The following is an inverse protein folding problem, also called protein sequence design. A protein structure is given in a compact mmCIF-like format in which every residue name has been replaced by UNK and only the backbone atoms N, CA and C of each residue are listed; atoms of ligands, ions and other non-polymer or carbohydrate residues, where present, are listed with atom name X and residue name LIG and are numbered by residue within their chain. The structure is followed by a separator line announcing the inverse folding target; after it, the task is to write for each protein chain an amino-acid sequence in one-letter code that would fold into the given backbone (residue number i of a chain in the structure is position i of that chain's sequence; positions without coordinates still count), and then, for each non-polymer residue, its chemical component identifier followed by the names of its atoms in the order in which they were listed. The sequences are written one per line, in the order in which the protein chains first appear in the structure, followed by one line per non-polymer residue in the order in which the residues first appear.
data_IF_310596221166
#
_entry.id   IF_310596221166
#
_cell.length_a   1.000
_cell.length_b   1.000
_cell.length_c   1.000
_cell.angle_alpha   90.00
_cell.angle_beta   90.00
_cell.angle_gamma   90.00
#
_symmetry.space_group_name_H-M   'P 1'
#
loop_
_entity.id
_entity.type
_entity.pdbx_description
1 polymer ?
#
# COMPACT_ATOMS: atom_id res chain seq x y z
N UNK A 1 -1.13 -2.34 -27.79
CA UNK A 1 0.18 -1.75 -27.83
C UNK A 1 0.68 -1.00 -26.96
N UNK A 2 1.89 -1.34 -26.09
CA UNK A 2 2.16 0.12 -25.14
C UNK A 2 2.72 0.80 -25.66
N UNK A 3 2.51 2.40 -25.89
CA UNK A 3 3.11 3.35 -26.31
C UNK A 3 4.58 3.59 -25.92
N UNK A 4 5.06 2.97 -25.29
CA UNK A 4 6.11 3.64 -24.53
C UNK A 4 7.95 2.42 -25.19
N UNK A 5 7.36 1.02 -25.14
CA UNK A 5 8.25 0.00 -25.30
C UNK A 5 7.84 -1.24 -26.04
N UNK A 6 6.47 -0.44 -26.91
CA UNK A 6 6.18 -1.14 -28.13
C UNK A 6 5.45 -2.95 -28.15
N UNK A 7 5.64 -3.43 -26.98
CA UNK A 7 5.19 -4.66 -26.94
C UNK A 7 3.46 -4.77 -26.73
N UNK A 8 2.91 -5.87 -26.18
CA UNK A 8 1.33 -6.27 -26.36
C UNK A 8 1.43 -5.79 -24.62
N UNK A 9 0.59 -4.45 -24.71
CA UNK A 9 -0.04 -3.88 -23.36
C UNK A 9 -0.39 -4.85 -22.42
N UNK A 10 -0.40 -6.01 -21.83
CA UNK A 10 -1.11 -6.50 -20.46
C UNK A 10 -1.39 -6.33 -19.69
N UNK A 11 -2.34 -6.34 -18.38
CA UNK A 11 -2.32 -6.13 -17.04
C UNK A 11 -0.85 -6.30 -16.27
N UNK A 12 -0.14 -7.56 -17.01
CA UNK A 12 0.64 -7.81 -16.10
C UNK A 12 2.14 -6.72 -16.25
N UNK A 13 2.23 -6.39 -17.72
CA UNK A 13 2.95 -5.85 -18.71
C UNK A 13 2.79 -4.60 -17.75
N UNK A 14 1.45 -3.85 -17.90
CA UNK A 14 1.44 -2.37 -17.09
C UNK A 14 1.79 -2.44 -15.59
N UNK A 15 1.60 -3.50 -14.71
CA UNK A 15 2.25 -3.70 -13.26
C UNK A 15 3.20 -4.13 -12.67
N UNK A 16 4.29 -4.85 -13.61
CA UNK A 16 5.39 -5.54 -13.53
C UNK A 16 6.28 -5.39 -14.03
N UNK A 17 6.21 -5.29 -15.53
CA UNK A 17 7.08 -5.23 -16.69
C UNK A 17 7.36 -3.68 -17.42
N UNK A 18 6.61 -3.22 -17.51
CA UNK A 18 6.73 -1.60 -18.03
C UNK A 18 7.80 -0.80 -17.34
N UNK A 19 8.83 -0.52 -18.45
CA UNK A 19 9.45 0.57 -18.26
C UNK A 19 9.12 2.21 -17.80
N UNK A 20 8.07 2.69 -18.33
CA UNK A 20 7.30 3.51 -18.30
C UNK A 20 7.89 4.36 -16.66
N UNK A 21 8.24 5.40 -16.34
CA UNK A 21 8.26 6.26 -14.82
C UNK A 21 6.68 6.15 -14.29
N UNK A 22 6.99 5.38 -13.16
CA UNK A 22 6.00 5.36 -12.12
C UNK A 22 5.76 3.73 -11.67
N UNK A 23 5.59 2.87 -12.40
CA UNK A 23 5.84 1.65 -12.01
C UNK A 23 7.04 1.06 -10.86
N UNK A 24 7.87 1.24 -11.58
CA UNK A 24 9.56 1.02 -10.37
C UNK A 24 9.59 1.76 -9.25
N UNK A 25 9.39 2.91 -9.95
CA UNK A 25 9.20 3.77 -8.40
C UNK A 25 8.37 3.92 -7.17
N UNK A 26 6.78 3.18 -7.49
CA UNK A 26 5.74 2.82 -6.76
C UNK A 26 5.84 1.84 -6.10
N UNK A 27 6.83 0.42 -6.31
CA UNK A 27 6.76 -0.77 -5.92
C UNK A 27 8.05 -0.16 -5.06
N UNK A 28 9.27 0.44 -5.16
CA UNK A 28 10.16 0.65 -4.44
C UNK A 28 9.76 1.11 -3.28
N UNK A 29 8.83 2.79 -3.40
CA UNK A 29 8.05 3.15 -2.08
C UNK A 29 7.58 1.68 -0.87
N UNK A 30 6.69 0.96 -1.87
CA UNK A 30 6.25 -0.03 -1.11
C UNK A 30 6.63 -0.83 -0.54
N UNK A 31 8.05 -1.20 -1.24
CA UNK A 31 9.01 -2.31 -0.42
C UNK A 31 9.36 -1.39 0.67
N UNK A 32 9.74 -0.11 0.57
CA UNK A 32 10.22 0.71 1.73
C UNK A 32 9.83 0.78 3.01
N UNK A 33 8.48 1.19 2.87
CA UNK A 33 7.37 1.29 3.44
C UNK A 33 7.06 -0.02 4.80
N UNK A 34 6.98 -0.71 3.91
CA UNK A 34 7.17 -2.77 4.50
C UNK A 34 8.57 -2.87 5.09
N UNK A 35 9.52 -2.77 4.79
CA UNK A 35 11.23 -2.88 4.86
C UNK A 35 11.11 -2.45 6.57
N UNK A 36 10.16 -1.00 7.04
CA UNK A 36 10.28 -0.01 8.06
C UNK A 36 10.23 -1.21 9.31
N UNK A 37 9.46 -2.62 8.98
CA UNK A 37 8.54 -3.38 9.71
C UNK A 37 9.04 -4.91 9.80
N UNK A 38 9.13 -5.15 8.63
CA UNK A 38 9.38 -6.61 7.90
C UNK A 38 10.39 -6.67 7.33
N UNK A 39 11.16 -7.51 7.36
CA UNK A 39 12.66 -8.01 6.42
C UNK A 39 12.37 -8.89 4.90
N UNK A 40 11.18 -9.21 5.06
CA UNK A 40 10.91 -10.25 4.27
C UNK A 40 9.70 -9.74 3.03
N UNK A 41 10.23 -9.16 1.59
CA UNK A 41 9.41 -8.47 0.92
C UNK A 41 9.55 -9.57 -0.07
N UNK A 42 7.83 -10.36 -0.28
CA UNK A 42 8.06 -11.47 -1.03
C UNK A 42 8.01 -11.13 -2.59
N UNK A 43 8.70 -12.09 -3.86
CA UNK A 43 9.05 -11.84 -5.28
C UNK A 43 7.77 -11.11 -5.88
N UNK A 44 7.31 -10.31 -6.67
CA UNK A 44 5.84 -9.52 -7.17
C UNK A 44 5.93 -10.29 -8.39
N UNK A 45 4.67 -11.16 -8.83
CA UNK A 45 4.19 -11.85 -9.86
C UNK A 45 2.49 -11.45 -9.85
N UNK A 46 2.56 -11.83 -10.83
CA UNK A 46 0.72 -11.29 -11.30
C UNK A 46 -0.27 -12.24 -10.21
N UNK A 47 0.39 -13.65 -9.98
CA UNK A 47 -0.03 -14.68 -8.75
C UNK A 47 -0.01 -13.94 -7.59
N UNK A 48 0.88 -13.50 -7.16
CA UNK A 48 1.19 -12.78 -5.52
C UNK A 48 0.72 -11.48 -5.52
N UNK A 49 0.18 -10.44 -6.75
CA UNK A 49 -0.44 -9.47 -6.48
C UNK A 49 -2.03 -10.16 -6.29
N UNK A 50 -2.76 -10.77 -6.92
CA UNK A 50 -3.66 -11.16 -6.94
C UNK A 50 -4.01 -12.59 -6.08
N UNK A 51 -3.10 -13.03 -5.33
CA UNK A 51 -3.32 -13.64 -4.75
C UNK A 51 -2.98 -12.73 -3.19
N UNK A 52 -2.60 -11.30 -2.77
CA UNK A 52 -2.02 -11.13 -1.85
C UNK A 52 -2.38 -11.17 -0.31
N UNK A 53 -3.82 -11.16 -0.59
CA UNK A 53 -4.90 -11.42 0.27
C UNK A 53 -4.52 -12.76 0.96
N UNK A 54 -3.83 -13.83 0.71
CA UNK A 54 -3.51 -14.76 1.09
C UNK A 54 -2.20 -15.40 0.93
N UNK A 55 -0.89 -14.24 0.68
CA UNK A 55 0.07 -14.34 1.27
C UNK A 55 0.13 -14.53 3.06
N UNK A 56 1.32 -15.17 3.49
CA UNK A 56 1.21 -16.00 5.05
C UNK A 56 2.81 -14.94 5.48
N UNK A 57 3.09 -14.51 6.16
CA UNK A 57 4.06 -13.86 7.10
C UNK A 57 4.26 -15.06 8.26
N UNK A 58 5.31 -15.33 8.28
CA UNK A 58 5.86 -15.62 9.81
C UNK A 58 6.57 -14.77 10.57
N UNK A 59 6.88 -15.13 11.64
CA UNK A 59 8.01 -14.54 12.44
C UNK A 59 9.16 -15.97 12.78
N UNK A 60 9.99 -15.37 13.56
CA UNK A 60 11.68 -16.32 13.51
C UNK A 60 11.03 -17.74 14.27
N UNK A 61 9.78 -17.51 15.27
CA UNK A 61 9.50 -19.12 15.76
C UNK A 61 8.18 -19.61 14.81
N UNK A 62 7.95 -19.77 13.81
CA UNK A 62 7.14 -19.73 12.50
C UNK A 62 5.38 -19.64 13.07
N UNK A 63 5.57 -18.61 13.85
CA UNK A 63 4.32 -18.08 14.53
C UNK A 63 3.31 -17.44 12.88
N UNK A 64 2.38 -17.69 12.34
CA UNK A 64 1.72 -16.44 11.84
C UNK A 64 1.61 -15.15 12.01
N UNK A 65 1.99 -13.96 11.31
CA UNK A 65 1.61 -12.84 11.71
C UNK A 65 0.37 -11.99 10.59
N UNK A 66 -0.96 -12.53 11.50
CA UNK A 66 -1.95 -11.40 10.68
C UNK A 66 -2.03 -9.95 9.90
N UNK A 67 -1.46 -9.13 10.84
CA UNK A 67 -1.43 -8.00 10.81
C UNK A 67 -0.36 -7.48 9.89
N UNK A 68 1.00 -8.25 9.13
CA UNK A 68 1.93 -8.37 7.91
C UNK A 68 1.56 -8.79 7.02
N UNK A 69 0.08 -9.69 7.11
CA UNK A 69 -1.01 -9.73 5.89
C UNK A 69 -1.41 -8.53 5.55
N UNK A 70 -2.16 -7.87 6.36
CA UNK A 70 -2.93 -7.09 6.27
C UNK A 70 -2.21 -5.79 5.69
N UNK A 71 -0.98 -5.19 5.94
CA UNK A 71 -0.41 -4.03 6.29
C UNK A 71 -0.09 -4.69 4.19
N UNK A 72 0.70 -5.78 3.90
CA UNK A 72 0.77 -6.46 2.80
C UNK A 72 -0.03 -5.94 1.82
N UNK A 73 -1.15 -6.75 2.25
CA UNK A 73 -2.31 -6.65 1.23
C UNK A 73 -2.70 -5.10 0.68
N UNK A 74 -2.47 -4.02 1.69
CA UNK A 74 -2.68 -2.66 1.62
C UNK A 74 -1.62 -2.59 0.60
N UNK A 75 -0.23 -2.39 0.92
CA UNK A 75 0.64 -2.25 0.12
C UNK A 75 0.28 -2.42 -1.10
N UNK A 76 0.26 -3.85 -1.79
CA UNK A 76 -0.15 -4.20 -2.98
C UNK A 76 -1.16 -3.65 -4.08
N UNK A 77 -2.59 -3.56 -2.89
CA UNK A 77 -3.28 -3.27 -3.86
C UNK A 77 -3.86 -1.94 -4.17
N UNK A 78 -3.17 -1.02 -2.85
CA UNK A 78 -2.83 0.65 -3.10
C UNK A 78 -1.99 1.06 -4.17
N UNK A 79 -0.73 -0.10 -4.31
CA UNK A 79 0.54 0.35 -5.24
C UNK A 79 0.03 -0.35 -6.65
N UNK A 80 -0.66 -1.23 -7.10
CA UNK A 80 -1.11 -1.66 -8.08
C UNK A 80 -2.25 -0.90 -8.82
N UNK A 81 -2.99 -0.73 -7.50
CA UNK A 81 -4.25 0.67 -8.42
C UNK A 81 -3.88 2.07 -8.78
N UNK A 82 -2.40 2.33 -8.11
CA UNK A 82 -2.13 3.76 -8.10
C UNK A 82 -1.05 3.77 -9.64
N UNK A 83 -0.43 2.39 -10.02
CA UNK A 83 -0.04 1.39 -11.21
C UNK A 83 -0.40 2.14 -12.28
N UNK A 84 -1.96 1.27 -11.91
CA UNK A 84 -2.81 1.62 -13.13
C UNK A 84 -2.81 2.88 -13.59
N UNK A 85 -3.67 3.31 -12.60
CA UNK A 85 -4.66 4.68 -12.93
C UNK A 85 -3.14 6.38 -13.35
N UNK A 86 -2.43 6.06 -13.01
CA UNK A 86 -0.75 6.91 -13.99
C UNK A 86 -1.08 6.26 -15.06
N UNK A 87 -0.56 4.91 -15.48
CA UNK A 87 -0.51 4.52 -16.65
C UNK A 87 -1.65 5.11 -17.38
N UNK A 88 -3.23 4.93 -17.18
CA UNK A 88 -4.42 5.41 -17.37
C UNK A 88 -4.32 7.61 -17.85
N UNK A 89 -3.72 7.92 -16.86
CA UNK A 89 -3.46 9.21 -17.02
C UNK A 89 -2.49 9.94 -18.02
N UNK A 90 -1.36 8.71 -17.96
CA UNK A 90 -0.57 8.91 -18.94
C UNK A 90 -1.12 8.80 -20.51
N UNK A 91 -2.09 8.08 -20.75
CA UNK A 91 -2.17 7.64 -22.43
C UNK A 91 -3.79 8.77 -22.68
N UNK A 92 -4.41 8.87 -21.55
CA UNK A 92 -5.79 9.47 -21.94
C UNK A 92 -5.53 10.90 -21.46
N UNK A 93 -4.97 10.93 -20.56
CA UNK A 93 -4.95 12.37 -19.91
C UNK A 93 -3.54 13.65 -20.57
N UNK A 94 -2.65 13.01 -20.68
CA UNK A 94 -1.00 13.48 -20.95
C UNK A 94 -0.29 13.34 -21.99
N UNK A 95 -1.37 13.08 -23.07
CA UNK A 95 -0.48 12.87 -24.79
C UNK A 95 0.59 11.22 -24.28
N UNK A 96 1.00 10.51 -23.46
CA UNK A 96 2.04 10.10 -23.20
C UNK A 96 3.05 10.77 -22.48
N UNK A 97 2.75 11.58 -21.98
CA UNK A 97 3.81 12.52 -21.37
C UNK A 97 3.94 11.69 -19.34
N UNK A 98 4.51 11.11 -18.87
CA UNK A 98 4.28 10.39 -17.57
C UNK A 98 4.51 11.52 -16.79
N UNK A 99 4.34 11.09 -15.37
CA UNK A 99 4.28 12.72 -14.02
C UNK A 99 5.48 12.35 -13.64
N UNK A 100 5.92 13.82 -13.46
CA UNK A 100 7.87 13.65 -12.54
C UNK A 100 7.54 12.53 -11.12
N UNK A 101 8.68 12.43 -11.59
CA UNK A 101 9.25 11.56 -10.10
C UNK A 101 8.42 12.25 -8.51
N UNK A 102 8.87 12.97 -8.81
CA UNK A 102 8.31 13.90 -6.98
C UNK A 102 6.65 14.01 -6.87
N UNK A 103 6.22 13.87 -8.05
CA UNK A 103 4.44 14.09 -8.41
C UNK A 103 4.03 12.77 -7.82
N UNK A 104 4.47 11.32 -8.63
CA UNK A 104 4.87 9.87 -8.15
C UNK A 104 4.64 10.01 -6.71
N UNK A 105 6.02 10.22 -6.03
CA UNK A 105 6.04 9.89 -4.76
C UNK A 105 4.80 10.55 -3.90
N UNK A 106 4.53 11.80 -4.55
CA UNK A 106 3.57 12.70 -2.95
C UNK A 106 2.04 12.16 -3.46
N UNK A 107 2.08 11.39 -4.33
CA UNK A 107 0.88 10.74 -5.10
C UNK A 107 0.66 9.19 -4.39
N UNK A 108 1.77 8.13 -4.14
CA UNK A 108 1.64 7.30 -3.21
C UNK A 108 1.63 7.44 -2.24
N UNK A 109 2.53 8.70 -1.28
CA UNK A 109 2.39 8.86 0.06
C UNK A 109 0.94 9.34 0.38
N UNK A 110 0.13 10.03 -0.32
CA UNK A 110 -1.49 10.28 -0.31
C UNK A 110 -2.00 9.42 -0.51
N UNK A 111 -1.70 8.21 -0.97
CA UNK A 111 -2.41 6.60 -1.22
C UNK A 111 -2.86 6.30 -0.24
N UNK A 112 -1.20 6.17 0.61
CA UNK A 112 -1.00 5.21 1.68
C UNK A 112 -1.92 6.36 3.22
N UNK A 113 -1.65 7.39 3.06
CA UNK A 113 -2.22 8.23 4.35
C UNK A 113 -3.73 8.11 4.24
N UNK A 114 -4.52 8.60 3.22
CA UNK A 114 -5.74 7.79 2.78
C UNK A 114 -5.89 7.12 3.01
N UNK A 115 -5.27 6.05 3.01
CA UNK A 115 -5.66 4.68 3.42
C UNK A 115 -5.30 4.83 5.05
N UNK A 116 -4.72 4.82 5.67
CA UNK A 116 -4.56 4.80 7.30
C UNK A 116 -5.60 5.82 7.70
N UNK A 117 -6.30 7.11 7.07
CA UNK A 117 -7.65 7.67 7.98
C UNK A 117 -8.82 7.07 7.70
N UNK A 118 -8.54 6.62 6.35
CA UNK A 118 -10.09 5.23 6.53
C UNK A 118 -9.88 4.33 7.43
N UNK A 119 -9.03 3.62 7.99
CA UNK A 119 -8.68 2.55 8.84
C UNK A 119 -8.96 2.94 9.94
N UNK A 120 -8.64 4.28 10.25
CA UNK A 120 -8.68 5.15 11.70
C UNK A 120 -10.21 5.37 11.91
N UNK A 121 -10.69 5.75 10.52
CA UNK A 121 -12.31 6.28 10.98
C UNK A 121 -13.43 5.27 10.79
N UNK A 122 -12.89 4.02 10.25
CA UNK A 122 -13.57 2.52 10.97
C UNK A 122 -13.58 2.03 12.06
N UNK A 123 -12.31 2.91 12.90
CA UNK A 123 -12.81 2.49 14.34
C UNK A 123 -13.50 3.32 15.41
N UNK A 124 -14.28 4.04 14.69
CA UNK A 124 -15.65 4.83 15.28
C UNK A 124 -16.33 4.10 15.71
N UNK A 125 -16.57 3.24 16.94
CA UNK A 125 -17.81 2.94 17.29
C UNK A 125 -19.39 3.67 17.54
N UNK A 126 -19.14 4.97 17.53
CA UNK A 126 -20.35 6.04 17.46
C UNK A 126 -20.89 5.66 16.14
N UNK A 127 -20.26 5.84 15.43
CA UNK A 127 -20.71 5.92 13.54
C UNK A 127 -20.68 4.72 13.23
N UNK A 128 -20.10 3.77 13.46
CA UNK A 128 -20.62 2.09 13.05
C UNK A 128 -21.20 0.97 13.81
N UNK A 129 -21.12 1.39 15.04
CA UNK A 129 -21.84 0.25 15.81
C UNK A 129 -20.20 -0.76 16.44
N UNK A 130 -20.35 -0.73 17.42
CA UNK A 130 -19.08 -2.00 18.10
C UNK A 130 -19.05 -3.38 17.18
N UNK A 131 -20.16 -3.77 16.23
CA UNK A 131 -19.60 -4.83 15.97
C UNK A 131 -19.09 -4.50 14.24
N UNK A 132 -19.56 -3.36 13.80
CA UNK A 132 -19.17 -3.33 12.52
C UNK A 132 -17.48 -2.56 12.93
N UNK A 133 -17.35 -1.80 13.69
CA UNK A 133 -16.13 -1.24 13.63
C UNK A 133 -15.01 -1.93 14.19
N UNK A 134 -13.65 -1.42 13.23
CA UNK A 134 -12.25 -1.93 13.79
C UNK A 134 -11.96 -1.73 15.41
N UNK A 135 -11.54 -2.68 15.81
CA UNK A 135 -10.67 -2.36 16.66
C UNK A 135 -9.51 -1.65 16.75
N UNK A 136 -9.89 -0.11 17.45
CA UNK A 136 -7.98 0.16 17.88
C UNK A 136 -6.52 -0.54 17.42
N UNK A 137 -6.29 -1.59 18.37
CA UNK A 137 -5.45 -2.00 18.47
C UNK A 137 -5.05 -2.80 17.05
N UNK A 138 -6.32 -2.90 16.31
CA UNK A 138 -5.69 -3.38 14.56
C UNK A 138 -5.10 -2.67 13.82
N UNK A 139 -5.73 -1.24 13.81
CA UNK A 139 -5.01 -0.07 13.21
C UNK A 139 -3.58 -0.26 13.80
N UNK A 140 -3.62 0.35 14.76
CA UNK A 140 -2.40 0.60 15.54
C UNK A 140 -1.09 -0.19 15.45
N UNK A 141 -1.63 -1.64 15.50
CA UNK A 141 -0.42 -3.06 15.16
C UNK A 141 -0.24 -3.27 14.01
N UNK A 142 -1.51 -2.75 12.73
CA UNK A 142 -1.16 -2.62 11.15
C UNK A 142 -0.35 -1.40 11.00
N UNK A 143 -0.23 -0.39 11.63
CA UNK A 143 0.49 0.59 10.98
C UNK A 143 1.62 1.47 11.99
N UNK A 144 1.75 0.61 12.90
CA UNK A 144 3.00 0.71 13.96
C UNK A 144 4.29 0.50 13.15
N UNK A 145 5.10 1.72 13.43
CA UNK A 145 6.49 2.13 12.62
C UNK A 145 6.71 2.13 11.22
N UNK A 146 5.40 2.70 10.56
CA UNK A 146 5.63 2.97 9.31
C UNK A 146 5.30 4.43 8.84
N UNK A 147 4.57 4.98 9.72
CA UNK A 147 4.24 6.33 9.52
C UNK A 147 4.65 7.49 10.86
N UNK A 148 4.62 8.60 11.16
CA UNK A 148 5.05 9.26 12.30
C UNK A 148 4.21 8.88 13.50
N UNK A 149 4.21 7.42 14.69
CA UNK A 149 3.36 6.80 15.40
C UNK A 149 3.25 7.92 16.10
N UNK A 150 3.17 9.13 16.56
CA UNK A 150 2.95 10.37 17.39
C UNK A 150 1.28 10.61 17.12
N UNK A 151 1.13 10.58 15.50
CA UNK A 151 -0.19 11.16 14.92
C UNK A 151 -1.48 10.03 15.34
N UNK A 152 -0.88 8.75 14.99
CA UNK A 152 -1.65 7.81 15.09
C UNK A 152 -2.27 7.70 16.39
N UNK A 153 -1.30 7.33 16.97
CA UNK A 153 -2.02 7.59 18.27
C UNK A 153 -2.81 8.71 19.47
N UNK A 154 -2.56 9.94 18.41
CA UNK A 154 -3.46 10.86 19.39
C UNK A 154 -4.83 10.87 17.98
N UNK A 155 -4.76 10.44 16.88
CA UNK A 155 -5.73 10.51 16.63
C UNK A 155 -6.98 9.20 16.83
N UNK A 156 -6.64 8.14 17.34
CA UNK A 156 -7.57 6.76 17.90
C UNK A 156 -7.44 7.06 19.19
N UNK A 157 -6.85 8.27 20.03
CA UNK A 157 -7.52 8.30 21.16
C UNK A 157 -6.30 7.52 22.37
N UNK A 158 -5.51 6.59 21.84
CA UNK A 158 -4.24 6.17 22.47
C UNK A 158 -3.34 7.48 23.39
N UNK A 159 -3.78 8.09 23.83
CA UNK A 159 -3.26 9.62 24.72
C UNK A 159 -2.97 9.01 25.61
N UNK A 160 -1.22 8.27 25.74
CA UNK A 160 -0.16 7.75 27.53
C UNK A 160 -0.37 6.05 27.14
N UNK A 161 0.56 5.60 26.05
CA UNK A 161 1.09 4.79 26.40
C UNK A 161 2.26 5.31 26.44
N UNK A 162 3.17 5.06 27.72
CA UNK A 162 4.39 5.68 27.75
C UNK A 162 5.08 4.30 27.46
N UNK A 163 6.51 4.27 26.31
CA UNK A 163 7.23 3.27 26.55
C UNK A 163 8.12 4.25 27.50
#
# INVERSE_FOLDING_TARGET
ICGHCGVTETFEHIILECGRPGQEQVWKLAKELWAKKHSNWPPLSLGTILGCSLAVFEDEKKKAIPLAVRLYRILITESMYLIWKLRCECVIGRSGEPPAENEIHNRWVRTINERLEIDISLTNEMKFGKQYSLKPAVVLETWRGTLETREICQEIGFVNLRF
#
